data_IF_972335468022
#
_entry.id   IF_972335468022
#
_cell.length_a   1.000
_cell.length_b   1.000
_cell.length_c   1.000
_cell.angle_alpha   90.00
_cell.angle_beta   90.00
_cell.angle_gamma   90.00
#
_symmetry.space_group_name_H-M   'P 1'
#
loop_
_entity.id
_entity.type
_entity.pdbx_description
1 polymer ?
#
# COMPACT_ATOMS: atom_id res chain seq x y z
N UNK A 1 9.07 25.09 19.60
CA UNK A 1 10.10 26.08 20.20
C UNK A 1 11.12 26.53 18.45
N UNK A 2 11.43 27.50 18.42
CA UNK A 2 12.36 27.52 17.51
C UNK A 2 13.23 26.52 17.07
N UNK A 3 14.01 26.48 18.53
CA UNK A 3 15.20 25.65 18.57
C UNK A 3 14.47 23.80 17.82
N UNK A 4 13.30 23.48 18.47
CA UNK A 4 12.68 22.13 17.97
C UNK A 4 12.55 22.46 16.47
N UNK A 5 12.19 23.37 16.11
CA UNK A 5 11.87 23.62 14.62
C UNK A 5 13.23 23.64 13.81
N UNK A 6 14.41 24.30 14.65
CA UNK A 6 15.96 23.76 14.05
C UNK A 6 16.34 22.92 13.89
N UNK A 7 16.09 21.69 15.34
CA UNK A 7 16.65 19.96 15.04
C UNK A 7 15.91 19.17 14.07
N UNK A 8 14.35 19.90 13.95
CA UNK A 8 13.42 18.88 13.18
C UNK A 8 14.39 19.29 11.72
N UNK A 9 14.63 20.01 11.27
CA UNK A 9 15.08 20.71 10.23
C UNK A 9 16.49 19.87 9.97
N UNK A 10 17.42 19.76 10.61
CA UNK A 10 18.74 19.31 10.74
C UNK A 10 18.69 17.63 10.37
N UNK A 11 17.49 17.17 11.73
CA UNK A 11 17.62 15.38 11.30
C UNK A 11 16.73 15.08 10.16
N UNK A 12 15.68 16.32 9.57
CA UNK A 12 14.72 15.73 8.52
C UNK A 12 15.40 16.37 7.17
N UNK A 13 16.35 16.80 6.69
CA UNK A 13 16.65 17.37 5.68
C UNK A 13 17.88 16.77 5.18
N UNK A 14 17.29 15.76 3.65
CA UNK A 14 18.11 14.78 2.88
C UNK A 14 18.21 15.51 1.68
N UNK A 15 18.93 14.51 1.00
CA UNK A 15 19.22 14.84 -0.43
C UNK A 15 18.82 13.94 -1.30
N UNK A 16 18.31 13.97 -2.42
CA UNK A 16 18.30 12.14 -3.47
C UNK A 16 19.74 12.21 -3.91
N UNK A 17 19.85 11.22 -4.22
CA UNK A 17 20.98 10.74 -5.07
C UNK A 17 20.76 9.84 -5.65
N UNK A 18 20.75 9.85 -7.15
CA UNK A 18 20.89 8.85 -8.50
C UNK A 18 22.17 8.35 -8.18
N UNK A 19 22.06 6.59 -8.38
CA UNK A 19 24.02 6.29 -7.93
C UNK A 19 23.57 5.01 -9.04
N UNK A 20 24.57 5.29 -9.92
CA UNK A 20 25.22 4.18 -11.02
C UNK A 20 25.84 2.98 -10.20
N UNK A 21 24.96 2.13 -10.20
CA UNK A 21 25.66 0.88 -9.03
C UNK A 21 27.23 0.36 -9.89
N UNK A 22 27.28 0.23 -11.10
CA UNK A 22 28.53 -0.14 -11.98
C UNK A 22 29.37 0.72 -11.92
N UNK A 23 29.06 1.98 -12.15
CA UNK A 23 29.90 2.81 -12.29
C UNK A 23 30.63 3.44 -11.11
N UNK A 24 29.43 4.26 -10.03
CA UNK A 24 30.06 4.59 -8.84
C UNK A 24 29.33 6.07 -8.66
N UNK A 25 29.42 5.95 -10.15
CA UNK A 25 28.58 7.69 -10.48
C UNK A 25 27.52 8.79 -9.91
N UNK A 26 27.32 9.10 -9.19
CA UNK A 26 26.22 9.88 -8.41
C UNK A 26 26.10 11.24 -9.35
N UNK A 27 24.77 11.31 -9.41
CA UNK A 27 23.76 12.85 -9.42
C UNK A 27 23.04 13.31 -8.46
N UNK A 28 23.18 13.80 -8.24
CA UNK A 28 22.02 14.79 -6.90
C UNK A 28 20.48 14.89 -7.74
N UNK A 29 19.75 14.62 -7.24
CA UNK A 29 18.19 15.15 -7.77
C UNK A 29 17.40 15.87 -6.89
N UNK A 30 16.92 17.38 -7.69
CA UNK A 30 16.01 18.28 -6.91
C UNK A 30 17.39 19.32 -5.88
N UNK A 31 17.04 19.52 -4.95
CA UNK A 31 17.14 20.52 -4.18
C UNK A 31 17.28 19.64 -2.68
N UNK A 32 17.88 19.80 -1.73
CA UNK A 32 17.83 19.22 -0.16
C UNK A 32 16.12 19.90 0.14
N UNK A 33 15.94 18.51 0.96
CA UNK A 33 14.18 19.22 1.28
C UNK A 33 14.06 17.99 2.68
N UNK A 34 13.03 18.09 2.67
CA UNK A 34 12.25 16.66 3.73
C UNK A 34 11.50 15.68 2.73
N UNK A 35 11.92 14.93 2.42
CA UNK A 35 11.79 14.11 1.48
C UNK A 35 11.02 12.65 2.47
N UNK A 36 9.97 12.38 2.25
CA UNK A 36 9.49 11.45 2.73
C UNK A 36 9.20 10.37 2.05
N UNK A 37 9.11 10.45 0.92
CA UNK A 37 8.93 9.09 -0.18
C UNK A 37 9.86 9.67 -1.38
N UNK A 38 10.22 8.76 -1.83
CA UNK A 38 10.78 8.79 -3.37
C UNK A 38 10.54 7.60 -4.25
N UNK A 39 9.97 6.93 -4.91
CA UNK A 39 9.52 5.86 -6.04
C UNK A 39 9.76 6.15 -7.16
N UNK A 40 10.45 5.30 -7.97
CA UNK A 40 10.51 5.32 -9.19
C UNK A 40 9.36 4.39 -10.10
N UNK A 41 8.69 5.17 -10.99
CA UNK A 41 7.63 4.66 -12.08
C UNK A 41 8.18 3.25 -12.22
N UNK A 42 7.26 2.47 -12.49
CA UNK A 42 7.25 0.72 -13.14
C UNK A 42 8.41 0.57 -14.32
N UNK A 43 8.34 1.51 -14.88
CA UNK A 43 9.60 1.49 -16.27
C UNK A 43 10.56 2.63 -15.90
N UNK A 44 10.94 3.11 -14.79
CA UNK A 44 11.59 4.22 -14.36
C UNK A 44 11.84 5.97 -15.32
N UNK A 45 10.62 5.85 -15.62
CA UNK A 45 10.57 7.09 -16.62
C UNK A 45 10.40 8.14 -15.67
N UNK A 46 9.85 8.27 -14.68
CA UNK A 46 9.09 9.05 -13.56
C UNK A 46 9.36 8.61 -12.35
N UNK A 47 9.84 9.63 -11.61
CA UNK A 47 9.75 9.45 -9.95
C UNK A 47 8.18 10.21 -9.35
N UNK A 48 8.29 9.32 -8.50
CA UNK A 48 7.07 9.85 -7.30
C UNK A 48 7.68 10.55 -6.17
N UNK A 49 7.69 11.96 -5.57
CA UNK A 49 8.18 11.73 -4.86
C UNK A 49 7.11 12.62 -3.45
N UNK A 50 7.11 12.83 -2.39
CA UNK A 50 6.49 13.80 -1.66
C UNK A 50 7.50 13.82 -0.74
N UNK A 51 7.14 15.64 -0.20
CA UNK A 51 8.00 16.33 0.66
C UNK A 51 7.43 17.37 1.63
N UNK A 52 7.89 17.16 3.25
CA UNK A 52 7.02 17.85 3.94
C UNK A 52 7.24 19.47 3.44
N UNK A 53 6.22 20.33 3.99
CA UNK A 53 6.27 22.27 3.99
C UNK A 53 5.72 22.37 5.18
N UNK A 54 6.54 23.24 5.54
CA UNK A 54 6.71 24.04 6.90
C UNK A 54 5.77 25.35 6.61
N UNK A 55 5.10 25.94 8.08
CA UNK A 55 5.62 25.59 9.16
C UNK A 55 5.35 24.15 9.85
N UNK A 56 6.15 23.86 10.44
CA UNK A 56 6.32 22.60 11.64
C UNK A 56 4.99 22.67 12.67
N UNK A 57 4.24 21.86 13.30
CA UNK A 57 3.49 21.65 14.15
C UNK A 57 4.13 21.16 15.36
N UNK A 58 3.99 21.33 16.37
CA UNK A 58 4.41 20.87 17.55
C UNK A 58 3.02 19.98 18.37
N UNK A 59 1.70 19.93 17.96
CA UNK A 59 0.46 19.43 18.46
C UNK A 59 0.56 18.34 17.53
N UNK A 60 0.70 17.65 16.28
CA UNK A 60 0.84 16.58 15.57
C UNK A 60 1.61 16.09 15.28
N UNK A 61 1.94 14.63 14.97
CA UNK A 61 2.81 13.92 14.46
C UNK A 61 3.68 14.15 12.86
N UNK A 62 4.73 14.19 12.51
CA UNK A 62 5.66 14.64 11.36
C UNK A 62 4.94 14.35 10.26
N UNK A 63 3.86 12.73 9.78
CA UNK A 63 3.12 12.27 9.13
C UNK A 63 2.00 12.86 8.62
N UNK A 64 1.36 14.10 9.57
CA UNK A 64 0.24 14.86 9.70
C UNK A 64 0.60 16.18 8.85
N UNK A 65 1.90 16.63 8.78
CA UNK A 65 2.39 17.88 8.60
C UNK A 65 1.87 17.90 7.02
N UNK A 66 2.01 19.70 6.63
CA UNK A 66 1.70 19.53 5.54
C UNK A 66 2.90 19.09 4.31
N UNK A 67 2.16 18.28 3.24
CA UNK A 67 3.12 17.72 1.75
C UNK A 67 3.09 18.37 0.73
N UNK A 68 3.71 18.06 -0.20
CA UNK A 68 4.00 18.05 -1.65
C UNK A 68 3.75 16.87 -2.15
N UNK A 69 2.96 16.60 -2.92
CA UNK A 69 3.05 15.22 -4.05
C UNK A 69 3.03 15.42 -5.27
N UNK A 70 4.34 15.42 -6.07
CA UNK A 70 5.14 15.82 -7.39
C UNK A 70 5.30 14.22 -7.62
N UNK A 71 5.34 14.61 -8.96
CA UNK A 71 6.04 13.50 -10.18
C UNK A 71 6.99 14.57 -10.91
N UNK A 72 8.25 13.91 -10.75
CA UNK A 72 9.36 14.07 -11.34
C UNK A 72 9.68 13.50 -12.72
N UNK A 73 10.65 13.89 -13.35
CA UNK A 73 11.56 12.96 -14.08
C UNK A 73 12.83 12.69 -13.65
N UNK A 74 13.67 11.55 -14.00
CA UNK A 74 14.84 11.16 -13.55
C UNK A 74 16.05 11.85 -13.39
N UNK A 75 15.55 13.33 -14.27
CA UNK A 75 17.02 14.66 -13.43
C UNK A 75 16.61 15.58 -12.75
N UNK A 76 15.32 15.09 -11.50
CA UNK A 76 14.52 16.24 -10.88
C UNK A 76 13.88 17.26 -11.18
N UNK A 77 13.32 17.48 -12.62
CA UNK A 77 12.44 18.23 -13.11
C UNK A 77 11.11 17.62 -12.40
N UNK A 78 10.40 18.79 -12.41
CA UNK A 78 8.99 19.12 -12.27
C UNK A 78 8.21 18.72 -13.35
N UNK A 79 7.39 17.62 -13.21
CA UNK A 79 6.72 16.94 -14.55
C UNK A 79 4.94 17.27 -14.12
N UNK A 80 4.55 17.00 -12.83
CA UNK A 80 3.37 17.38 -12.39
C UNK A 80 3.34 17.55 -10.52
N UNK A 81 2.15 18.15 -10.20
CA UNK A 81 1.38 18.19 -9.05
C UNK A 81 1.12 17.29 -8.72
N UNK A 82 1.08 16.17 -7.88
CA UNK A 82 -0.40 15.82 -7.87
C UNK A 82 -1.06 15.96 -6.62
N UNK A 83 -0.76 16.28 -5.63
CA UNK A 83 -1.41 17.22 -4.45
C UNK A 83 -1.04 18.20 -3.84
N UNK A 84 -1.43 19.04 -3.06
CA UNK A 84 -0.79 20.14 -2.15
C UNK A 84 -1.62 19.51 -0.62
N UNK A 85 -1.21 19.36 -0.19
CA UNK A 85 -1.80 18.28 1.46
C UNK A 85 -1.61 19.42 2.42
N UNK A 86 -2.18 20.42 3.06
CA UNK A 86 -2.59 21.09 4.30
C UNK A 86 -2.22 20.18 5.60
N UNK A 87 -1.50 20.81 6.65
CA UNK A 87 -1.33 20.30 8.18
C UNK A 87 -2.62 19.57 8.13
N UNK A 88 -2.80 18.58 8.65
CA UNK A 88 -4.03 17.91 9.06
C UNK A 88 -3.93 17.46 10.33
N UNK A 89 -4.05 18.89 11.38
CA UNK A 89 -3.67 19.37 12.79
C UNK A 89 -5.48 18.80 12.62
N UNK A 90 -6.54 19.46 12.06
CA UNK A 90 -8.25 19.25 12.31
C UNK A 90 -8.77 18.04 12.35
N UNK A 91 -7.84 17.25 11.75
CA UNK A 91 -8.57 15.61 11.21
C UNK A 91 -8.90 15.00 12.60
N UNK A 92 -10.22 14.82 12.94
CA UNK A 92 -11.51 14.16 13.65
C UNK A 92 -10.57 12.86 14.31
N UNK A 93 -10.78 12.35 15.67
CA UNK A 93 -10.51 10.89 16.18
C UNK A 93 -10.99 10.15 15.03
N UNK A 94 -10.22 9.12 14.66
CA UNK A 94 -10.50 8.05 13.03
C UNK A 94 -10.86 8.81 12.00
N UNK A 95 -10.81 10.31 12.01
CA UNK A 95 -10.95 10.51 10.36
C UNK A 95 -9.84 10.42 9.32
N UNK A 96 -9.96 10.63 8.74
CA UNK A 96 -9.21 10.62 7.54
C UNK A 96 -8.09 12.23 6.93
N UNK A 97 -7.08 12.41 6.84
CA UNK A 97 -6.50 14.02 6.05
C UNK A 97 -7.51 14.09 4.49
N UNK A 98 -8.38 15.27 4.59
CA UNK A 98 -8.12 15.34 2.96
C UNK A 98 -7.30 15.58 1.57
N UNK A 99 -8.24 15.21 0.72
CA UNK A 99 -6.94 14.99 -0.56
C UNK A 99 -6.96 13.78 -0.65
N UNK A 100 -5.61 13.64 -1.94
CA UNK A 100 -5.21 12.15 -2.01
C UNK A 100 -4.39 11.18 -1.15
N UNK A 101 -4.93 10.33 -0.42
CA UNK A 101 -4.01 9.70 0.46
C UNK A 101 -3.21 8.10 -0.18
N UNK A 102 -2.36 7.88 0.09
CA UNK A 102 -2.01 5.81 0.12
C UNK A 102 -1.57 6.04 -1.04
N UNK A 103 -0.96 6.84 -2.01
CA UNK A 103 -0.74 7.53 -3.07
C UNK A 103 0.46 6.35 -3.84
N UNK A 104 0.39 5.76 -4.77
CA UNK A 104 1.34 4.52 -5.38
C UNK A 104 1.61 4.39 -6.74
N UNK A 105 2.47 4.05 -7.29
CA UNK A 105 2.41 3.27 -8.66
C UNK A 105 1.74 2.11 -9.02
N UNK A 106 1.04 2.11 -10.01
CA UNK A 106 0.28 0.77 -10.14
C UNK A 106 1.36 0.05 -10.76
N UNK A 107 1.51 -1.11 -10.19
CA UNK A 107 3.52 -1.99 -9.98
C UNK A 107 3.56 -2.66 -11.65
N UNK A 108 2.21 -2.94 -12.77
CA UNK A 108 1.97 -3.78 -13.67
C UNK A 108 2.34 -2.77 -14.38
N UNK A 109 1.95 -1.67 -14.55
CA UNK A 109 1.43 -0.52 -15.64
C UNK A 109 2.99 0.34 -15.57
N UNK A 110 3.29 0.74 -16.75
CA UNK A 110 4.72 1.87 -16.70
C UNK A 110 4.33 2.83 -15.70
N UNK A 111 3.57 4.02 -16.23
CA UNK A 111 3.49 4.91 -15.17
C UNK A 111 2.04 5.20 -15.00
N UNK A 112 1.34 4.37 -14.02
CA UNK A 112 0.16 4.50 -13.86
C UNK A 112 0.05 5.10 -11.97
N UNK A 113 -0.52 6.06 -11.82
CA UNK A 113 -1.04 6.26 -10.19
C UNK A 113 -2.66 5.86 -9.74
N UNK A 114 -2.52 5.34 -8.52
CA UNK A 114 -3.61 5.31 -8.11
C UNK A 114 -3.05 6.11 -6.85
N UNK A 115 -4.29 6.48 -6.52
CA UNK A 115 -5.24 6.92 -4.58
C UNK A 115 -5.95 7.07 -4.15
N UNK A 116 -6.38 7.33 -2.95
CA UNK A 116 -7.98 7.07 -2.69
C UNK A 116 -8.11 8.53 -1.77
N UNK A 117 -9.97 9.01 -2.09
CA UNK A 117 -9.73 10.27 -1.40
C UNK A 117 -11.06 10.12 -0.75
N UNK A 118 -11.42 10.88 0.37
CA UNK A 118 -12.34 11.03 1.19
C UNK A 118 -13.64 11.95 0.77
N UNK A 119 -14.70 10.97 0.50
CA UNK A 119 -16.11 11.33 0.48
C UNK A 119 -17.24 12.06 1.36
N UNK A 120 -16.39 11.64 2.50
CA UNK A 120 -17.32 12.10 4.09
C UNK A 120 -16.92 13.22 4.29
N UNK A 121 -15.44 14.01 3.47
CA UNK A 121 -14.82 15.29 3.93
C UNK A 121 -13.80 14.81 5.33
N UNK A 122 -13.48 13.54 5.19
CA UNK A 122 -12.72 12.97 6.51
C UNK A 122 -13.15 12.55 7.79
N UNK A 123 -14.47 13.11 7.80
CA UNK A 123 -15.68 13.25 9.10
C UNK A 123 -15.97 11.06 9.33
N UNK A 124 -15.70 10.55 10.62
CA UNK A 124 -16.01 9.17 10.18
C UNK A 124 -17.73 9.29 10.95
N UNK A 125 -18.25 10.34 11.74
CA UNK A 125 -19.51 10.64 12.14
C UNK A 125 -20.20 11.12 10.70
N UNK A 126 -20.00 11.67 9.46
CA UNK A 126 -20.69 11.76 8.44
C UNK A 126 -21.45 10.55 7.73
N UNK A 127 -23.11 11.43 8.06
CA UNK A 127 -24.09 10.48 7.16
C UNK A 127 -23.77 9.95 5.58
N UNK A 128 -23.08 9.17 4.99
CA UNK A 128 -22.82 9.41 3.52
C UNK A 128 -23.22 7.42 3.32
N UNK A 129 -23.69 7.59 1.93
CA UNK A 129 -23.59 6.07 1.80
C UNK A 129 -22.10 5.62 1.17
N UNK A 130 -21.09 6.46 0.87
CA UNK A 130 -19.91 6.34 0.75
C UNK A 130 -18.88 7.11 1.24
N UNK A 131 -17.84 6.27 2.15
CA UNK A 131 -16.72 7.23 2.58
C UNK A 131 -15.39 7.28 1.56
N UNK A 132 -15.18 6.55 0.76
CA UNK A 132 -13.94 6.57 0.05
C UNK A 132 -14.09 6.33 -1.73
N UNK A 133 -13.10 6.68 -2.23
CA UNK A 133 -13.27 6.17 -3.70
C UNK A 133 -11.85 6.27 -3.79
N UNK A 134 -11.21 5.09 -5.08
CA UNK A 134 -10.41 4.92 -5.44
C UNK A 134 -9.84 5.50 -6.85
N UNK A 135 -8.66 6.38 -7.19
CA UNK A 135 -8.86 7.18 -8.64
C UNK A 135 -7.58 6.66 -8.53
N UNK A 136 -7.28 7.07 -10.52
CA UNK A 136 -6.01 6.55 -11.23
C UNK A 136 -6.22 7.56 -12.45
N UNK A 137 -4.95 7.87 -12.25
CA UNK A 137 -4.50 9.43 -13.46
C UNK A 137 -2.97 8.55 -14.03
N UNK A 138 -3.00 8.78 -15.26
CA UNK A 138 -1.79 7.86 -16.33
C UNK A 138 -1.36 9.60 -16.68
N UNK A 139 -0.07 8.94 -17.19
CA UNK A 139 1.02 9.84 -17.58
C UNK A 139 0.43 10.75 -19.06
N UNK A 140 0.59 11.12 -19.12
CA UNK A 140 1.51 12.62 -19.36
C UNK A 140 1.04 13.52 -17.82
N UNK A 141 -0.12 13.07 -16.82
CA UNK A 141 -0.63 13.51 -15.62
C UNK A 141 -1.09 15.07 -15.56
N UNK A 142 -1.19 15.39 -17.29
CA UNK A 142 -2.09 16.56 -17.22
C UNK A 142 -3.52 16.59 -17.52
N UNK A 143 -4.31 15.58 -18.01
CA UNK A 143 -5.24 15.10 -17.59
C UNK A 143 -6.22 14.91 -16.00
N UNK A 144 -7.56 14.56 -16.15
CA UNK A 144 -8.17 14.66 -14.98
C UNK A 144 -8.20 13.20 -14.82
N UNK A 145 -7.83 13.46 -13.38
CA UNK A 145 -7.96 11.35 -12.64
C UNK A 145 -9.43 10.95 -12.83
N UNK A 146 -9.47 9.51 -12.95
CA UNK A 146 -10.72 8.89 -13.07
C UNK A 146 -10.67 8.15 -11.62
N UNK A 147 -11.90 8.31 -11.37
CA UNK A 147 -12.59 7.25 -10.72
C UNK A 147 -13.00 5.71 -10.56
N UNK A 148 -12.25 4.66 -10.23
CA UNK A 148 -12.26 3.37 -10.51
C UNK A 148 -13.32 2.51 -9.70
N UNK A 149 -13.34 3.01 -8.66
CA UNK A 149 -14.51 2.64 -7.53
C UNK A 149 -14.34 3.28 -6.46
N UNK A 150 -15.70 3.17 -5.84
CA UNK A 150 -16.36 3.97 -4.12
C UNK A 150 -16.65 2.86 -3.91
N UNK A 151 -16.24 3.10 -2.06
CA UNK A 151 -16.25 2.05 -0.95
C UNK A 151 -17.15 2.79 -0.05
N UNK A 152 -18.04 1.81 0.46
CA UNK A 152 -19.24 1.92 0.97
C UNK A 152 -18.18 2.62 2.97
N UNK A 153 -17.06 1.95 3.08
CA UNK A 153 -16.31 2.24 4.13
C UNK A 153 -14.94 2.50 4.40
N UNK A 154 -14.17 2.77 4.83
CA UNK A 154 -12.71 3.52 4.06
C UNK A 154 -11.69 2.29 3.64
N UNK A 155 -11.24 2.86 2.57
CA UNK A 155 -9.87 2.12 2.03
C UNK A 155 -8.84 1.96 2.79
N UNK A 156 -8.36 0.77 3.55
CA UNK A 156 -7.11 0.73 4.52
C UNK A 156 -5.94 0.86 3.39
N UNK A 157 -5.92 -0.07 2.16
CA UNK A 157 -5.28 -0.36 1.04
C UNK A 157 -5.20 -0.43 -0.20
N UNK A 158 -4.83 0.09 -1.13
CA UNK A 158 -4.74 0.11 -2.51
C UNK A 158 -4.28 -1.12 -3.16
N UNK A 159 -4.06 -2.01 -2.41
CA UNK A 159 -3.90 -3.48 -2.36
C UNK A 159 -2.63 -3.97 -2.87
N UNK A 160 -2.71 -5.07 -3.86
CA UNK A 160 -1.93 -6.06 -4.87
C UNK A 160 -1.98 -6.00 -5.81
N UNK A 161 -1.84 -5.70 -6.82
CA UNK A 161 -1.95 -6.46 -7.93
C UNK A 161 -1.87 -8.16 -8.29
N UNK A 162 -3.02 -8.63 -9.25
CA UNK A 162 -2.07 -9.69 -9.91
C UNK A 162 -1.19 -9.63 -10.72
N UNK A 163 -0.84 -11.11 -10.90
CA UNK A 163 0.83 -11.07 -12.20
C UNK A 163 0.17 -10.72 -13.54
N UNK A 164 -0.93 -10.85 -14.42
CA UNK A 164 -1.05 -10.18 -15.56
C UNK A 164 -1.70 -8.11 -15.25
N UNK A 165 -1.41 -8.19 -13.56
CA UNK A 165 -1.93 -6.71 -13.74
C UNK A 165 -3.26 -6.32 -13.86
N UNK A 166 -4.70 -7.62 -14.40
CA UNK A 166 -5.80 -6.71 -14.62
C UNK A 166 -6.83 -6.53 -13.08
N UNK A 167 -6.27 -7.14 -12.26
CA UNK A 167 -6.92 -7.48 -11.37
C UNK A 167 -6.25 -6.46 -10.11
N UNK A 168 -6.92 -5.62 -9.38
CA UNK A 168 -6.14 -5.34 -8.11
C UNK A 168 -7.28 -5.36 -7.01
N UNK A 169 -6.54 -6.38 -5.66
CA UNK A 169 -7.20 -6.86 -4.69
C UNK A 169 -6.92 -5.33 -4.04
N UNK A 170 -7.98 -4.91 -3.04
CA UNK A 170 -8.26 -3.98 -2.83
C UNK A 170 -9.02 -4.33 -1.18
N UNK A 171 -8.57 -3.70 0.29
CA UNK A 171 -9.25 -4.02 1.36
C UNK A 171 -10.10 -2.90 1.88
N UNK A 172 -11.29 -2.98 2.03
CA UNK A 172 -12.05 -1.99 2.55
C UNK A 172 -11.86 -2.39 4.39
N UNK A 173 -12.72 -1.63 4.93
CA UNK A 173 -12.95 -1.59 6.58
C UNK A 173 -14.11 -0.90 6.89
N UNK A 174 -15.05 -1.46 7.57
CA UNK A 174 -15.83 -1.28 8.78
C UNK A 174 -15.37 -1.30 10.12
N UNK A 175 -14.81 -0.03 10.61
CA UNK A 175 -14.36 -0.06 11.87
C UNK A 175 -15.11 -0.03 12.61
N UNK A 176 -16.43 0.02 12.80
CA UNK A 176 -17.25 0.34 13.85
C UNK A 176 -17.27 -1.54 14.17
N UNK A 177 -18.02 -2.11 13.30
CA UNK A 177 -18.42 -3.81 13.37
C UNK A 177 -17.02 -4.16 13.50
N UNK A 178 -15.78 -3.72 13.00
CA UNK A 178 -14.43 -4.13 12.91
C UNK A 178 -14.74 -5.42 12.01
N UNK A 179 -15.13 -4.76 11.07
CA UNK A 179 -15.37 -5.72 9.54
C UNK A 179 -14.32 -5.57 8.37
N UNK A 180 -14.07 -6.28 7.74
CA UNK A 180 -13.08 -6.86 6.45
C UNK A 180 -13.43 -7.02 5.44
N UNK A 181 -13.77 -6.12 4.34
CA UNK A 181 -14.17 -6.64 2.88
C UNK A 181 -13.24 -6.37 2.04
N UNK A 182 -12.73 -7.62 1.40
CA UNK A 182 -11.79 -7.42 -0.01
C UNK A 182 -12.38 -7.86 -1.03
N UNK A 183 -11.79 -6.49 -1.72
CA UNK A 183 -12.44 -6.47 -3.26
C UNK A 183 -11.49 -6.91 -4.04
N UNK A 184 -11.96 -8.01 -5.72
CA UNK A 184 -11.21 -7.48 -6.52
C UNK A 184 -12.24 -6.71 -7.54
N UNK A 185 -11.42 -6.09 -7.86
CA UNK A 185 -11.11 -4.95 -9.17
C UNK A 185 -10.68 -4.91 -10.59
N UNK A 186 -11.53 -5.27 -11.41
CA UNK A 186 -10.80 -5.01 -13.29
C UNK A 186 -10.93 -3.76 -13.05
N UNK A 187 -9.76 -2.88 -13.11
CA UNK A 187 -9.25 -1.55 -13.12
C UNK A 187 -9.56 -0.90 -14.28
N UNK A 188 -9.32 -2.01 -15.73
CA UNK A 188 -10.09 -1.40 -16.91
C UNK A 188 -11.57 -0.80 -17.22
N UNK A 189 -12.34 -1.96 -16.63
CA UNK A 189 -13.80 -1.86 -16.41
C UNK A 189 -14.86 -0.96 -15.61
N UNK A 190 -13.97 -1.20 -14.41
CA UNK A 190 -14.50 -0.63 -13.12
C UNK A 190 -14.95 -1.89 -12.27
N UNK A 191 -15.45 -2.85 -12.90
CA UNK A 191 -16.15 -4.28 -12.27
C UNK A 191 -15.44 -4.76 -11.18
N UNK A 192 -16.23 -4.97 -10.20
CA UNK A 192 -15.85 -5.05 -8.74
C UNK A 192 -16.76 -6.27 -8.20
N UNK A 193 -15.62 -6.94 -7.38
CA UNK A 193 -16.80 -7.90 -6.40
C UNK A 193 -16.04 -7.90 -5.21
N UNK A 194 -16.75 -8.29 -3.95
CA UNK A 194 -16.06 -8.71 -3.16
C UNK A 194 -15.65 -10.62 -2.74
N UNK A 195 -14.41 -10.30 -2.69
CA UNK A 195 -13.80 -12.27 -2.90
C UNK A 195 -14.09 -12.56 -1.69
N UNK A 196 -14.31 -12.08 -0.67
CA UNK A 196 -14.43 -12.69 1.16
C UNK A 196 -14.17 -11.25 1.98
N UNK A 197 -15.26 -11.63 2.96
CA UNK A 197 -14.89 -10.38 4.03
C UNK A 197 -14.96 -11.41 5.79
N UNK A 198 -14.53 -10.95 6.67
CA UNK A 198 -13.81 -11.29 7.99
C UNK A 198 -14.04 -10.30 8.74
N UNK A 199 -14.71 -11.11 9.92
CA UNK A 199 -14.32 -10.19 11.16
C UNK A 199 -12.88 -10.09 12.11
N UNK A 200 -12.41 -8.84 11.82
CA UNK A 200 -11.21 -8.70 12.42
C UNK A 200 -10.90 -9.70 14.05
N UNK A 201 -12.10 -9.69 14.55
CA UNK A 201 -11.95 -10.26 16.11
C UNK A 201 -11.82 -12.02 15.82
N UNK A 202 -12.45 -12.59 14.93
CA UNK A 202 -12.09 -14.15 14.90
C UNK A 202 -10.59 -14.19 14.15
N UNK A 203 -10.00 -14.62 15.32
CA UNK A 203 -8.79 -15.39 15.14
C UNK A 203 -8.79 -16.69 14.09
N UNK A 204 -9.66 -17.29 14.14
CA UNK A 204 -9.52 -19.00 13.52
C UNK A 204 -10.09 -18.67 12.15
N UNK A 205 -11.11 -17.80 11.90
CA UNK A 205 -11.32 -17.99 10.58
C UNK A 205 -10.36 -17.07 9.70
N UNK A 206 -9.10 -16.37 10.31
CA UNK A 206 -8.30 -15.72 10.02
C UNK A 206 -7.70 -16.48 8.38
N UNK A 207 -7.47 -15.77 7.55
CA UNK A 207 -7.04 -16.87 6.29
C UNK A 207 -5.68 -16.07 6.09
N UNK A 208 -5.56 -15.12 7.18
CA UNK A 208 -3.80 -14.90 6.51
C UNK A 208 -3.63 -13.68 5.89
N UNK A 209 -2.27 -13.02 5.46
CA UNK A 209 -2.18 -12.00 4.22
C UNK A 209 -1.37 -12.72 2.96
N UNK A 210 -1.38 -12.50 2.27
CA UNK A 210 -1.37 -12.83 0.97
C UNK A 210 0.06 -12.70 1.27
N UNK A 211 1.07 -13.80 0.46
CA UNK A 211 2.14 -13.52 -0.52
C UNK A 211 2.76 -12.81 -1.45
N UNK A 212 3.67 -11.75 -1.54
CA UNK A 212 3.92 -11.45 -2.61
C UNK A 212 4.94 -11.36 -2.89
N UNK A 213 5.55 -11.04 -4.27
CA UNK A 213 6.82 -11.45 -5.67
C UNK A 213 7.29 -10.15 -5.87
N UNK A 214 8.74 -9.96 -5.90
CA UNK A 214 8.94 -8.98 -7.02
C UNK A 214 8.60 -8.97 -8.44
N UNK A 215 8.53 -7.69 -9.21
CA UNK A 215 8.83 -7.80 -10.37
C UNK A 215 10.57 -7.50 -10.40
N UNK A 216 10.87 -7.34 -12.14
CA UNK A 216 11.90 -6.88 -12.37
C UNK A 216 12.22 -5.27 -12.19
N UNK A 217 11.38 -4.76 -12.34
CA UNK A 217 11.18 -3.72 -12.14
C UNK A 217 11.18 -3.05 -10.40
N UNK A 218 11.57 -3.83 -9.61
CA UNK A 218 11.28 -3.34 -8.19
C UNK A 218 10.08 -3.64 -7.27
N UNK A 219 9.13 -3.28 -8.16
CA UNK A 219 7.10 -3.12 -7.58
C UNK A 219 7.10 -4.61 -7.11
N UNK A 220 6.04 -4.76 -6.53
CA UNK A 220 5.70 -6.13 -5.93
C UNK A 220 3.88 -6.39 -6.32
N UNK A 221 3.67 -7.64 -6.58
CA UNK A 221 2.23 -8.37 -7.04
C UNK A 221 2.30 -9.43 -6.24
N UNK A 222 0.89 -9.60 -5.97
CA UNK A 222 0.65 -11.02 -5.56
C UNK A 222 1.58 -12.22 -5.54
N UNK A 223 1.67 -12.89 -5.37
CA UNK A 223 2.46 -14.39 -5.78
C UNK A 223 1.21 -15.36 -6.49
N UNK A 224 1.16 -15.88 -7.40
CA UNK A 224 0.03 -16.31 -7.96
C UNK A 224 0.65 -17.21 -8.81
N UNK A 225 -0.59 -18.63 -8.92
CA UNK A 225 0.16 -19.62 -10.05
C UNK A 225 -0.80 -20.09 -10.80
N UNK A 226 -1.77 -19.97 -11.83
CA UNK A 226 -2.76 -19.75 -12.50
C UNK A 226 -3.77 -18.93 -11.73
N UNK A 227 -4.54 -19.69 -11.67
CA UNK A 227 -5.76 -18.89 -10.68
C UNK A 227 -5.80 -18.84 -9.34
N UNK A 228 -4.58 -19.32 -8.71
CA UNK A 228 -4.38 -19.59 -7.30
C UNK A 228 -3.33 -18.39 -6.64
N UNK A 229 -3.87 -17.91 -5.89
CA UNK A 229 -2.34 -16.82 -5.04
C UNK A 229 -2.40 -17.67 -3.40
N UNK A 230 -1.54 -17.56 -3.17
CA UNK A 230 -0.55 -17.89 -1.58
C UNK A 230 -1.07 -16.75 -0.41
N UNK A 231 -1.20 -17.17 0.61
CA UNK A 231 -1.52 -16.74 1.77
C UNK A 231 -0.81 -17.49 2.87
N UNK A 232 -0.61 -16.44 3.95
CA UNK A 232 0.51 -16.98 5.03
C UNK A 232 -0.39 -16.54 6.58
N UNK A 233 -0.60 -17.22 7.14
CA UNK A 233 -1.22 -16.72 8.64
C UNK A 233 -0.93 -17.47 10.04
N UNK A 234 -0.78 -16.80 11.05
CA UNK A 234 -0.69 -17.54 12.24
C UNK A 234 -1.25 -18.57 12.81
N UNK A 235 -2.38 -18.50 12.05
CA UNK A 235 -3.15 -19.99 12.39
C UNK A 235 -3.95 -20.21 13.87
N UNK A 236 -4.31 -19.14 14.58
CA UNK A 236 -4.90 -19.18 15.26
C UNK A 236 -5.65 -20.42 16.02
N UNK A 237 -5.35 -21.05 17.03
CA UNK A 237 -6.33 -22.58 17.52
C UNK A 237 -6.22 -22.59 19.16
N UNK A 238 -7.33 -23.47 19.83
CA UNK A 238 -7.21 -23.30 21.17
C UNK A 238 -6.00 -23.81 21.54
N UNK A 239 -4.92 -24.39 20.88
CA UNK A 239 -4.27 -25.05 21.83
C UNK A 239 -2.33 -23.87 21.45
N UNK A 240 -2.87 -22.70 21.06
CA UNK A 240 -1.80 -21.78 20.36
C UNK A 240 -2.00 -21.79 19.12
N UNK A 241 -0.84 -21.09 18.53
CA UNK A 241 -1.00 -20.37 17.20
C UNK A 241 -0.27 -22.01 16.21
N UNK A 242 -0.55 -22.28 15.00
CA UNK A 242 -0.32 -23.01 13.83
C UNK A 242 -0.01 -22.07 12.96
N UNK A 243 1.06 -21.64 12.76
CA UNK A 243 1.11 -20.65 11.65
C UNK A 243 1.03 -21.93 10.11
N UNK A 244 0.81 -21.36 8.97
CA UNK A 244 0.26 -22.12 7.73
C UNK A 244 0.10 -21.02 6.65
N UNK A 245 0.89 -21.66 5.59
CA UNK A 245 0.99 -21.54 4.18
C UNK A 245 -0.11 -22.21 3.11
N UNK A 246 -1.20 -21.73 3.18
CA UNK A 246 -2.40 -21.66 2.15
C UNK A 246 -2.08 -21.44 0.30
N UNK A 247 -2.74 -21.65 -0.51
CA UNK A 247 -3.27 -20.99 -1.72
C UNK A 247 -4.84 -21.60 -2.02
N UNK A 248 -5.21 -20.01 -2.22
CA UNK A 248 -6.67 -19.92 -2.57
C UNK A 248 -6.98 -19.47 -3.59
N UNK A 249 -7.78 -19.83 -4.68
CA UNK A 249 -8.45 -19.51 -5.85
C UNK A 249 -8.73 -18.24 -5.59
N UNK A 250 -8.45 -17.18 -6.77
CA UNK A 250 -8.78 -15.50 -6.56
C UNK A 250 -9.97 -15.74 -7.06
N UNK A 251 -10.82 -14.78 -6.44
CA UNK A 251 -12.34 -14.70 -6.74
C UNK A 251 -13.24 -16.05 -6.42
N UNK A 252 -12.58 -17.04 -5.99
CA UNK A 252 -13.32 -18.00 -5.86
C UNK A 252 -13.32 -18.29 -4.25
N UNK A 253 -13.86 -19.76 -3.93
CA UNK A 253 -13.50 -20.23 -2.64
C UNK A 253 -12.90 -21.31 -2.17
N UNK A 254 -11.99 -22.02 -2.81
CA UNK A 254 -11.25 -23.14 -3.50
C UNK A 254 -9.90 -22.69 -2.19
N UNK A 255 -9.61 -23.58 -1.04
CA UNK A 255 -8.43 -23.22 -0.52
C UNK A 255 -7.79 -24.50 -0.39
N UNK A 256 -6.50 -24.40 -0.90
CA UNK A 256 -5.72 -25.78 -0.40
C UNK A 256 -4.30 -25.39 1.08
N UNK A 257 -4.14 -26.21 1.98
CA UNK A 257 -3.28 -26.30 2.58
C UNK A 257 -1.86 -26.57 2.71
N UNK A 258 -1.13 -25.80 1.93
CA UNK A 258 0.14 -26.29 1.93
C UNK A 258 1.18 -26.76 3.06
N UNK A 259 0.85 -25.89 4.11
CA UNK A 259 1.90 -26.28 5.36
C UNK A 259 1.05 -26.10 6.37
N UNK A 260 1.10 -26.40 7.29
CA UNK A 260 0.97 -25.94 8.86
C UNK A 260 1.61 -26.37 10.09
N UNK A 261 2.27 -25.57 10.75
CA UNK A 261 2.87 -26.26 11.81
C UNK A 261 2.05 -27.17 12.70
N UNK A 262 3.37 -28.29 13.19
CA UNK A 262 2.90 -29.36 14.22
C UNK A 262 2.61 -28.63 15.47
N UNK A 263 1.51 -29.38 16.25
CA UNK A 263 1.50 -28.44 17.60
C UNK A 263 2.80 -28.28 18.63
N UNK A 264 3.68 -29.34 18.20
CA UNK A 264 4.83 -29.52 19.12
C UNK A 264 6.19 -28.47 18.94
N UNK A 265 6.05 -27.68 17.72
CA UNK A 265 6.41 -26.92 17.55
C UNK A 265 6.19 -26.14 17.07
N UNK A 266 7.18 -24.19 16.76
CA UNK A 266 6.94 -23.44 16.41
C UNK A 266 7.41 -23.46 14.75
N UNK A 267 6.64 -23.15 13.56
CA UNK A 267 7.44 -23.44 12.10
C UNK A 267 6.89 -22.03 11.53
N UNK A 268 7.22 -21.85 10.63
CA UNK A 268 6.34 -20.90 10.07
C UNK A 268 7.34 -20.51 8.47
N UNK A 269 6.03 -20.04 7.70
CA UNK A 269 6.76 -20.09 6.47
C UNK A 269 7.74 -18.49 6.17
N UNK A 270 8.37 -18.81 5.55
CA UNK A 270 9.05 -17.78 5.46
C UNK A 270 9.82 -17.06 4.12
N UNK A 271 10.00 -18.13 3.06
CA UNK A 271 10.11 -17.47 1.44
C UNK A 271 9.70 -18.52 0.72
N UNK A 272 9.13 -18.24 -0.75
CA UNK A 272 9.51 -19.55 -1.38
C UNK A 272 11.12 -19.72 -2.17
N UNK A 273 11.04 -20.54 -2.43
CA UNK A 273 12.72 -20.80 -3.01
C UNK A 273 12.77 -21.17 -4.74
N UNK A 274 12.73 -20.22 -5.45
CA UNK A 274 12.95 -20.43 -6.94
C UNK A 274 11.45 -20.43 -7.64
N UNK A 275 10.74 -21.21 -6.89
CA UNK A 275 9.11 -22.39 -7.77
C UNK A 275 8.07 -21.93 -6.55
N UNK A 276 6.79 -22.29 -7.14
CA UNK A 276 6.22 -22.62 -6.32
C UNK A 276 5.50 -23.87 -5.81
N UNK A 277 6.52 -24.80 -5.68
CA UNK A 277 6.48 -26.07 -5.15
C UNK A 277 7.76 -26.33 -3.91
N UNK A 278 8.27 -25.19 -3.88
CA UNK A 278 9.96 -25.19 -2.93
C UNK A 278 9.49 -24.09 -1.95
N UNK A 279 9.70 -24.32 -0.81
CA UNK A 279 9.79 -23.50 0.12
C UNK A 279 10.47 -23.60 1.52
N UNK A 280 11.16 -22.40 2.04
CA UNK A 280 11.46 -22.04 3.34
C UNK A 280 10.84 -21.80 4.63
N UNK A 281 10.89 -22.72 5.29
CA UNK A 281 10.50 -22.48 7.00
C UNK A 281 10.91 -22.00 7.76
N UNK A 282 11.01 -21.17 8.38
CA UNK A 282 11.80 -21.23 9.77
C UNK A 282 10.98 -21.81 11.30
N UNK A 283 11.94 -23.39 11.43
CA UNK A 283 11.63 -23.54 12.73
C UNK A 283 12.09 -22.99 14.06
N UNK A 284 11.94 -23.21 15.42
CA UNK A 284 12.08 -22.80 16.67
C UNK A 284 12.16 -23.86 17.16
N UNK A 285 12.97 -24.27 18.61
CA UNK A 285 12.45 -25.60 19.35
C UNK A 285 12.59 -24.90 20.71
N UNK A 286 12.31 -25.20 21.27
CA UNK A 286 11.57 -24.61 22.82
C UNK A 286 13.59 -24.98 23.60
#
# INVERSE_FOLDING_TARGET
>A
TAYDDALFDYHMSSELLLVDPAGGRTQTIGETAHYTMAEFSPDGAYLLIERLVGPWSHEVAWWRFASEVEVWSPDGQLVASIASLPLADAVPIHGVPLGPRVIDWRSTAPHTLFWVEALDGGNPVASVSHRDRLMKLEAPFDGEATEIFRAEHRIISTGAWTDDGATLMLTERERIKRWRYVWLIDVETGESKVWYDLDEDDRYNDPGNPVYRPLDNGHWVLRQKGDMVYFRGSGASPEGDRPFLDRRELGGSATERLFRCDPDRYEYFNAFAGDENHFVFRSESS
#
